data_IF_626306844903
#
_entry.id   IF_626306844903
#
_cell.length_a   1.000
_cell.length_b   1.000
_cell.length_c   1.000
_cell.angle_alpha   90.00
_cell.angle_beta   90.00
_cell.angle_gamma   90.00
#
_symmetry.space_group_name_H-M   'P 1'
#
loop_
_entity.id
_entity.type
_entity.pdbx_description
1 polymer ?
#
# COMPACT_ATOMS: atom_id res chain seq x y z
N UNK A 1 23.46 -10.94 -2.05
CA UNK A 1 22.49 -10.71 -2.01
C UNK A 1 21.77 -9.88 -0.83
N UNK A 2 20.76 -8.79 -0.79
CA UNK A 2 19.81 -8.13 0.03
C UNK A 2 19.42 -9.24 0.96
N UNK A 3 18.99 -7.72 2.17
CA UNK A 3 18.42 -8.09 3.73
C UNK A 3 17.54 -6.94 3.37
N UNK A 4 16.42 -7.54 4.93
CA UNK A 4 15.43 -6.60 4.70
C UNK A 4 16.20 -5.40 6.24
N UNK A 5 17.54 -6.10 6.87
CA UNK A 5 18.66 -5.02 7.48
C UNK A 5 19.09 -4.26 6.33
N UNK A 6 19.60 -4.18 5.70
CA UNK A 6 20.51 -3.76 4.57
C UNK A 6 19.02 -2.81 3.80
N UNK A 7 18.12 -3.15 3.58
CA UNK A 7 17.24 -2.04 2.94
C UNK A 7 16.65 -0.95 3.81
N UNK A 8 16.74 -1.54 5.01
CA UNK A 8 16.36 -0.72 6.48
C UNK A 8 17.45 0.42 6.87
N UNK A 9 18.72 -0.24 6.53
CA UNK A 9 20.35 0.82 6.83
C UNK A 9 20.21 1.65 5.89
N UNK A 10 19.91 1.53 4.61
CA UNK A 10 20.06 2.60 3.58
C UNK A 10 18.37 3.58 3.90
N UNK A 11 17.74 3.27 4.24
CA UNK A 11 16.51 4.10 3.89
C UNK A 11 16.41 4.65 5.15
N UNK A 12 17.03 4.30 6.35
CA UNK A 12 17.90 5.39 7.88
C UNK A 12 19.18 6.29 7.43
N UNK A 13 19.80 5.65 6.38
CA UNK A 13 21.10 7.01 6.00
C UNK A 13 19.83 7.47 4.74
N UNK A 14 18.75 7.79 4.31
CA UNK A 14 18.07 9.01 2.93
C UNK A 14 18.52 8.53 1.79
N UNK A 15 18.98 7.34 1.62
CA UNK A 15 19.50 6.79 0.60
C UNK A 15 18.10 6.28 -0.27
N UNK A 16 17.19 6.62 -0.16
CA UNK A 16 15.77 6.06 -0.21
C UNK A 16 16.12 5.68 -1.97
N UNK A 17 16.56 5.78 -2.94
CA UNK A 17 16.47 5.17 -3.70
C UNK A 17 17.19 3.89 -4.28
N UNK A 18 18.29 3.89 -3.07
CA UNK A 18 19.20 2.74 -3.25
C UNK A 18 18.56 1.90 -2.24
N UNK A 19 17.52 1.82 -1.35
CA UNK A 19 16.90 1.49 -0.54
C UNK A 19 15.86 0.44 -1.45
N UNK A 20 14.90 1.44 -2.30
CA UNK A 20 13.71 0.52 -3.11
C UNK A 20 14.49 -0.34 -4.01
N UNK A 21 15.10 -0.10 -4.42
CA UNK A 21 16.54 -1.17 -5.23
C UNK A 21 16.49 -2.23 -5.03
N UNK A 22 16.80 -2.48 -3.33
CA UNK A 22 17.69 -3.20 -2.97
C UNK A 22 16.25 -4.18 -1.94
N UNK A 23 15.22 -3.34 -1.93
CA UNK A 23 13.60 -4.04 -1.55
C UNK A 23 12.98 -4.76 -2.52
N UNK A 24 13.19 -3.82 -4.03
CA UNK A 24 12.46 -4.75 -4.96
C UNK A 24 13.24 -6.36 -5.47
N UNK A 25 14.93 -5.78 -5.59
CA UNK A 25 15.75 -7.39 -5.61
C UNK A 25 15.36 -8.38 -4.44
N UNK A 26 14.70 -7.94 -3.49
CA UNK A 26 14.46 -8.78 -2.36
C UNK A 26 13.95 -9.08 -2.32
N UNK A 27 12.17 -8.73 -2.70
CA UNK A 27 11.02 -9.42 -2.83
C UNK A 27 11.18 -10.25 -3.87
N UNK A 28 11.81 -9.65 -5.23
CA UNK A 28 11.80 -10.69 -6.36
C UNK A 28 12.21 -12.05 -6.09
N UNK A 29 13.80 -11.79 -5.56
CA UNK A 29 14.34 -13.26 -4.90
C UNK A 29 13.59 -14.14 -3.79
N UNK A 30 13.17 -13.31 -3.47
CA UNK A 30 12.53 -14.72 -1.99
C UNK A 30 10.95 -14.24 -2.10
N UNK A 31 10.04 -14.44 -3.47
CA UNK A 31 9.06 -14.29 -4.50
C UNK A 31 9.23 -15.59 -5.27
N UNK A 32 10.59 -15.66 -6.04
CA UNK A 32 11.43 -16.89 -6.80
C UNK A 32 11.66 -17.95 -6.10
N UNK A 33 12.08 -17.73 -5.11
CA UNK A 33 12.69 -18.83 -3.89
C UNK A 33 11.47 -19.61 -3.27
N UNK A 34 10.54 -18.88 -2.79
CA UNK A 34 9.57 -19.58 -1.85
C UNK A 34 8.21 -19.55 -1.98
N UNK A 35 7.82 -18.19 -3.06
CA UNK A 35 6.35 -17.73 -3.30
C UNK A 35 5.97 -16.87 -3.24
N UNK A 36 4.99 -15.91 -3.81
CA UNK A 36 4.50 -14.47 -3.45
C UNK A 36 3.62 -14.92 -2.23
N UNK A 37 3.16 -15.75 -1.31
CA UNK A 37 2.31 -15.51 -0.37
C UNK A 37 3.43 -15.94 1.03
N UNK A 38 4.64 -16.49 1.08
CA UNK A 38 5.64 -17.13 1.42
C UNK A 38 5.74 -15.62 2.95
N UNK A 39 5.96 -16.19 4.28
CA UNK A 39 5.83 -15.23 5.18
C UNK A 39 7.18 -14.23 5.11
N UNK A 40 8.67 -14.61 4.72
CA UNK A 40 9.83 -13.42 4.83
C UNK A 40 9.13 -12.99 2.96
N UNK A 41 8.46 -13.55 2.06
CA UNK A 41 8.35 -12.49 0.78
C UNK A 41 7.61 -11.10 1.15
N UNK A 42 6.29 -11.40 2.53
CA UNK A 42 5.72 -10.54 2.70
C UNK A 42 6.47 -9.27 2.98
N UNK A 43 7.24 -9.56 4.70
CA UNK A 43 7.88 -9.00 4.94
C UNK A 43 9.16 -7.80 3.75
N UNK A 44 9.39 -8.69 2.79
CA UNK A 44 10.14 -7.71 1.61
C UNK A 44 9.63 -7.00 0.98
N UNK A 45 8.26 -7.65 0.72
CA UNK A 45 7.36 -6.72 0.02
C UNK A 45 6.56 -5.33 0.96
N UNK A 46 6.58 -5.73 2.16
CA UNK A 46 6.10 -4.67 2.89
C UNK A 46 7.26 -3.47 2.54
N UNK A 47 8.56 -4.16 2.99
CA UNK A 47 9.58 -2.98 2.80
C UNK A 47 10.16 -2.28 1.49
N UNK A 48 9.63 -3.37 0.28
CA UNK A 48 9.02 -2.58 -0.61
C UNK A 48 8.20 -0.90 -0.77
N UNK A 49 6.96 -1.87 0.02
CA UNK A 49 5.84 -0.58 0.51
C UNK A 49 6.57 0.52 0.68
N UNK A 50 6.92 0.19 1.82
CA UNK A 50 7.69 1.48 2.57
C UNK A 50 8.79 1.97 2.04
N UNK A 51 9.78 1.78 1.02
CA UNK A 51 10.74 2.77 0.66
C UNK A 51 10.01 3.28 -0.56
N UNK A 52 8.69 2.69 -1.26
CA UNK A 52 8.23 3.67 -2.36
C UNK A 52 7.29 5.17 -1.84
N UNK A 53 6.85 4.41 -0.43
CA UNK A 53 6.21 5.64 -0.36
C UNK A 53 7.08 6.56 0.47
N UNK A 54 8.47 6.11 0.85
CA UNK A 54 9.13 7.35 1.46
C UNK A 54 9.99 8.15 0.09
N UNK A 55 9.81 7.47 -1.38
CA UNK A 55 9.72 8.02 -2.29
C UNK A 55 8.74 9.21 -3.11
N UNK A 56 7.68 8.86 -2.17
CA UNK A 56 6.55 10.01 -2.80
C UNK A 56 5.54 9.17 -4.06
N UNK A 57 5.38 8.18 -4.15
CA UNK A 57 5.23 6.90 -5.32
C UNK A 57 3.94 5.81 -3.99
N UNK A 58 3.04 6.67 -4.20
CA UNK A 58 2.24 6.42 -3.11
C UNK A 58 1.39 5.43 -3.55
N UNK A 59 1.09 5.42 -5.41
CA UNK A 59 0.27 4.71 -5.97
C UNK A 59 0.99 2.91 -5.89
N UNK A 60 2.43 3.26 -6.02
CA UNK A 60 2.87 2.07 -6.15
C UNK A 60 2.99 1.14 -4.70
N UNK A 61 3.08 1.88 -3.48
CA UNK A 61 2.73 1.96 -1.93
C UNK A 61 1.85 0.94 -2.11
N UNK A 62 0.82 1.64 -2.22
CA UNK A 62 -0.88 1.53 -1.90
C UNK A 62 -1.00 0.19 -2.66
N UNK A 63 -0.63 -0.24 -3.62
CA UNK A 63 -0.96 -1.64 -4.28
C UNK A 63 0.05 -2.79 -4.03
N UNK A 64 1.43 -2.00 -3.35
CA UNK A 64 2.11 -2.88 -2.85
C UNK A 64 1.40 -3.57 -1.40
N UNK A 65 0.72 -2.74 -0.41
CA UNK A 65 0.14 -3.08 0.54
C UNK A 65 -1.11 -3.66 0.17
N UNK A 66 -2.01 -3.57 -0.42
CA UNK A 66 -3.13 -4.24 -0.79
C UNK A 66 -3.09 -5.49 -1.10
N UNK A 67 -1.71 -5.71 -1.91
CA UNK A 67 -1.71 -7.06 -2.30
C UNK A 67 -1.15 -8.25 -0.71
N UNK A 68 -0.24 -7.23 -0.06
CA UNK A 68 0.07 -7.80 1.18
C UNK A 68 -1.03 -8.55 2.03
N UNK A 69 -2.16 -7.09 2.84
CA UNK A 69 -3.13 -7.09 3.35
C UNK A 69 -4.09 -8.46 2.79
N UNK A 70 -4.55 -8.65 1.35
CA UNK A 70 -5.06 -9.42 1.24
C UNK A 70 -4.42 -10.81 1.21
N UNK A 71 -3.20 -11.52 1.37
CA UNK A 71 -2.32 -12.25 1.30
C UNK A 71 -2.79 -13.00 3.20
N UNK A 72 -2.32 -11.82 3.74
CA UNK A 72 -2.55 -12.54 5.25
C UNK A 72 -4.04 -12.52 5.33
N UNK A 73 -4.91 -11.86 5.08
CA UNK A 73 -6.51 -12.50 4.96
C UNK A 73 -6.73 -13.97 4.52
N UNK A 74 -6.26 -13.85 3.28
CA UNK A 74 -6.53 -15.41 2.74
C UNK A 74 -5.43 -15.70 3.65
N UNK A 75 -4.58 -15.82 4.38
CA UNK A 75 -3.75 -17.00 5.38
C UNK A 75 -4.17 -17.36 6.48
N UNK A 76 -5.54 -16.87 6.86
CA UNK A 76 -6.51 -16.38 7.94
C UNK A 76 -5.58 -15.55 9.12
N UNK A 77 -5.03 -14.69 8.75
CA UNK A 77 -4.42 -13.13 9.87
C UNK A 77 -5.40 -12.51 8.99
N UNK A 78 -6.58 -11.89 10.43
CA UNK A 78 -7.13 -10.95 9.33
C UNK A 78 -6.69 -9.56 10.41
N UNK A 79 -6.34 -9.86 11.46
CA UNK A 79 -5.35 -8.80 12.57
C UNK A 79 -4.21 -8.53 11.97
N UNK A 80 -3.40 -9.05 11.08
CA UNK A 80 -2.06 -8.24 10.27
C UNK A 80 -2.49 -7.91 9.45
N UNK A 81 -3.31 -8.42 8.32
CA UNK A 81 -4.17 -8.09 7.12
C UNK A 81 -4.98 -6.59 7.55
N UNK A 82 -6.07 -6.52 8.55
CA UNK A 82 -6.16 -5.36 9.07
C UNK A 82 -5.31 -3.92 9.31
N UNK A 83 -3.78 -4.04 10.11
CA UNK A 83 -3.14 -3.53 9.87
C UNK A 83 -2.21 -2.93 8.82
N UNK A 84 -2.04 -3.61 7.78
CA UNK A 84 -1.00 -3.53 6.35
C UNK A 84 -2.26 -2.90 5.68
N UNK A 85 -3.99 -3.10 5.43
CA UNK A 85 -4.78 -1.92 5.01
C UNK A 85 -5.20 -1.05 5.90
N UNK A 86 -4.40 -0.47 6.95
CA UNK A 86 -4.88 0.66 7.16
C UNK A 86 -3.54 1.80 6.92
N UNK A 87 -2.20 1.14 6.39
CA UNK A 87 -1.23 1.62 5.58
C UNK A 87 -1.53 2.24 4.27
N UNK A 88 -1.88 1.52 3.44
CA UNK A 88 -2.91 1.61 1.90
C UNK A 88 -4.07 2.58 2.16
N UNK A 89 -4.78 2.48 3.07
CA UNK A 89 -6.18 3.75 3.49
C UNK A 89 -5.03 5.12 3.93
N UNK A 90 -4.29 5.12 4.62
CA UNK A 90 -3.73 6.30 5.06
C UNK A 90 -2.82 6.64 4.26
N UNK A 91 -2.37 6.36 3.41
CA UNK A 91 -1.59 6.73 1.74
C UNK A 91 -2.26 7.33 0.77
N UNK A 92 -3.47 6.47 0.72
CA UNK A 92 -4.58 7.22 -0.60
C UNK A 92 -4.83 8.31 0.37
N UNK A 93 -5.48 8.52 1.50
CA UNK A 93 -5.90 10.24 1.82
C UNK A 93 -4.32 11.29 2.12
N UNK A 94 -3.39 11.05 1.79
CA UNK A 94 -2.38 11.47 1.07
C UNK A 94 -2.39 12.18 -0.38
N UNK A 95 -3.45 11.25 -0.97
CA UNK A 95 -2.85 11.73 -2.44
C UNK A 95 -3.42 13.19 -2.68
N UNK A 96 -2.57 14.50 -2.87
CA UNK A 96 -2.85 15.72 -3.51
C UNK A 96 -3.89 15.83 -4.16
N UNK A 97 -3.67 14.57 -5.13
CA UNK A 97 -4.54 15.24 -6.57
C UNK A 97 -5.91 14.67 -6.23
N UNK A 98 -7.21 15.24 -6.14
CA UNK A 98 -8.28 14.31 -6.49
C UNK A 98 -8.40 13.28 -6.92
N UNK A 99 -8.21 13.54 -8.52
CA UNK A 99 -8.41 12.91 -9.72
C UNK A 99 -7.48 11.66 -9.63
N UNK A 100 -6.45 11.19 -9.17
CA UNK A 100 -5.78 10.17 -8.61
C UNK A 100 -6.05 9.87 -7.64
N UNK A 101 -6.39 10.47 -6.69
CA UNK A 101 -6.77 9.93 -5.36
C UNK A 101 -8.65 8.33 -6.08
N UNK A 102 -9.48 9.49 -6.24
CA UNK A 102 -10.42 8.65 -6.95
C UNK A 102 -10.01 7.61 -7.90
N UNK A 103 -9.14 7.62 -8.77
CA UNK A 103 -8.84 6.25 -9.65
C UNK A 103 -8.52 5.61 -8.80
N UNK A 104 -8.08 5.77 -7.41
CA UNK A 104 -7.36 4.31 -6.50
C UNK A 104 -9.01 4.29 -5.27
N UNK A 105 -10.07 4.89 -5.61
CA UNK A 105 -10.63 4.71 -4.83
C UNK A 105 -11.82 3.18 -4.94
N UNK A 106 -12.06 2.90 -5.47
CA UNK A 106 -12.78 1.49 -6.11
C UNK A 106 -11.92 0.41 -5.36
N UNK A 107 -10.87 0.17 -5.63
CA UNK A 107 -9.56 -0.26 -5.33
C UNK A 107 -9.19 -0.63 -3.56
N UNK A 108 -9.54 0.35 -2.68
CA UNK A 108 -8.78 0.63 -1.43
C UNK A 108 -10.69 0.11 -1.14
N UNK A 109 -11.78 0.55 -1.27
CA UNK A 109 -13.20 0.37 -0.83
C UNK A 109 -13.39 -1.44 -1.14
N UNK A 110 -12.84 -2.00 -2.28
CA UNK A 110 -13.31 -3.41 -2.32
C UNK A 110 -12.18 -4.04 -0.94
N UNK A 111 -10.94 -3.52 -1.00
CA UNK A 111 -10.02 -4.15 0.07
C UNK A 111 -10.86 -3.77 1.17
N UNK A 112 -10.93 -2.85 1.76
CA UNK A 112 -11.99 -2.61 3.12
C UNK A 112 -13.19 -3.28 3.01
N UNK A 113 -14.34 -3.86 1.97
CA UNK A 113 -15.14 -4.84 1.99
C UNK A 113 -14.47 -6.30 2.46
N UNK A 114 -13.53 -6.58 2.25
CA UNK A 114 -12.51 -7.94 2.31
C UNK A 114 -11.61 -7.33 3.55
N UNK A 115 -11.34 -6.58 3.95
CA UNK A 115 -10.60 -6.47 5.31
C UNK A 115 -11.16 -5.02 6.05
N UNK A 116 -12.25 -5.24 6.66
CA UNK A 116 -13.26 -4.62 7.38
C UNK A 116 -12.39 -3.59 8.19
N UNK A 117 -11.27 -4.03 8.83
CA UNK A 117 -11.11 -3.08 10.04
C UNK A 117 -11.93 -2.94 11.22
N UNK A 118 -11.50 -2.27 12.14
CA UNK A 118 -12.37 -1.01 13.02
C UNK A 118 -12.82 0.01 11.96
N UNK A 119 -13.98 -0.03 11.48
CA UNK A 119 -14.62 1.23 10.68
C UNK A 119 -14.09 1.40 9.29
N UNK A 120 -13.01 0.96 8.85
CA UNK A 120 -12.16 1.17 7.65
C UNK A 120 -12.95 1.25 6.89
N UNK A 121 -14.25 0.07 6.23
CA UNK A 121 -15.12 -0.21 5.36
C UNK A 121 -15.50 1.67 5.39
N UNK A 122 -16.36 2.04 6.32
CA UNK A 122 -17.25 3.00 5.97
C UNK A 122 -16.11 4.30 5.82
N UNK A 123 -15.52 4.67 6.38
CA UNK A 123 -14.57 5.35 6.30
C UNK A 123 -14.10 5.66 4.42
N UNK A 124 -13.53 4.30 4.23
CA UNK A 124 -13.30 4.74 2.73
C UNK A 124 -14.23 4.94 1.82
N UNK A 125 -15.60 4.28 2.45
CA UNK A 125 -17.18 4.42 1.11
C UNK A 125 -17.18 6.35 0.90
N UNK A 126 -17.30 6.95 2.47
CA UNK A 126 -17.66 8.37 2.80
C UNK A 126 -16.00 9.01 1.74
N UNK A 127 -14.47 8.57 2.00
CA UNK A 127 -13.93 9.61 1.53
C UNK A 127 -14.20 9.25 -0.22
N UNK A 128 -14.14 8.08 -0.62
CA UNK A 128 -14.32 8.36 -1.77
C UNK A 128 -15.61 8.69 -2.73
N UNK A 129 -16.53 8.91 -2.11
CA UNK A 129 -17.85 10.02 -2.09
C UNK A 129 -17.90 11.37 -2.42
N UNK A 130 -16.71 11.67 -1.08
CA UNK A 130 -16.24 13.04 -0.98
C UNK A 130 -15.40 13.43 -2.12
N UNK A 131 -14.20 12.49 -2.90
CA UNK A 131 -13.75 13.08 -3.85
C UNK A 131 -14.51 12.81 -5.19
N UNK A 132 -15.85 11.80 -5.38
CA UNK A 132 -16.52 12.26 -6.29
C UNK A 132 -17.12 13.55 -6.29
N UNK A 133 -17.81 14.25 -5.35
CA UNK A 133 -18.01 15.68 -5.39
C UNK A 133 -17.04 16.87 -5.63
N UNK A 134 -15.84 16.74 -5.25
CA UNK A 134 -14.92 17.22 -5.40
C UNK A 134 -14.43 17.80 -6.54
N UNK A 135 -13.95 16.44 -7.72
CA UNK A 135 -13.83 16.45 -8.93
C UNK A 135 -15.28 16.93 -9.76
N UNK A 136 -16.63 16.45 -9.27
CA UNK A 136 -17.64 16.95 -9.99
C UNK A 136 -18.19 18.62 -9.65
N UNK A 137 -17.61 19.04 -8.75
CA UNK A 137 -18.29 20.51 -8.53
C UNK A 137 -16.59 21.33 -9.46
N UNK A 138 -15.82 20.99 -9.50
CA UNK A 138 -14.64 21.39 -10.05
C UNK A 138 -14.90 21.37 -11.60
N UNK A 139 -15.60 20.69 -12.07
CA UNK A 139 -16.01 20.53 -13.44
C UNK A 139 -17.22 21.26 -14.11
N UNK A 140 -17.47 21.90 -12.83
CA UNK A 140 -19.28 22.83 -13.31
C UNK A 140 -18.50 24.30 -13.02
N UNK A 141 -17.73 24.42 -12.31
CA UNK A 141 -16.70 25.91 -12.22
C UNK A 141 -16.27 26.19 -13.71
N UNK A 142 -16.12 25.14 -14.62
CA UNK A 142 -15.26 25.54 -15.70
C UNK A 142 -15.71 25.87 -17.17
#
# INVERSE_FOLDING_TARGET
MPTLLTVRRYADAGELTLAADLAAQLDDALSSAHGPSHPRTLEARTARADTRAALGDLSAAISLYRDVAERHMYAGDPQTASQIADRAHILWQQITDPRTAAAISPAIVRMRAQIPGQGGYVHAQQYAAHLERVIHDAAVDH
#
